data_IF_260937081548
#
_entry.id   IF_260937081548
#
_cell.length_a   1.000
_cell.length_b   1.000
_cell.length_c   1.000
_cell.angle_alpha   90.00
_cell.angle_beta   90.00
_cell.angle_gamma   90.00
#
_symmetry.space_group_name_H-M   'P 1'
#
loop_
_entity.id
_entity.type
_entity.pdbx_description
1 polymer ?
#
# COMPACT_ATOMS: atom_id res chain seq x y z
N UNK A 1 21.25 16.88 60.85
CA UNK A 1 22.70 17.20 59.64
C UNK A 1 22.73 16.14 58.42
N UNK A 2 23.77 15.25 59.63
CA UNK A 2 24.01 14.07 58.68
C UNK A 2 23.01 12.87 58.20
N UNK A 3 21.97 12.84 59.20
CA UNK A 3 20.46 11.82 58.27
C UNK A 3 19.85 12.49 57.10
N UNK A 4 20.04 13.60 56.81
CA UNK A 4 19.38 14.32 55.67
C UNK A 4 20.38 13.97 54.86
N UNK A 5 21.41 14.02 54.44
CA UNK A 5 22.39 13.86 53.61
C UNK A 5 22.69 12.82 53.08
N UNK A 6 22.13 11.27 54.06
CA UNK A 6 22.59 10.07 53.80
C UNK A 6 21.04 9.82 52.89
N UNK A 7 19.48 10.55 53.49
CA UNK A 7 18.58 10.36 52.62
C UNK A 7 18.38 10.89 51.22
N UNK A 8 19.17 12.04 50.99
CA UNK A 8 19.43 12.76 49.62
C UNK A 8 20.35 12.25 48.95
N UNK A 9 21.41 11.31 49.32
CA UNK A 9 22.63 10.45 48.62
C UNK A 9 21.76 8.87 48.08
N UNK A 10 20.84 8.27 48.81
CA UNK A 10 20.01 7.25 48.79
C UNK A 10 19.14 7.16 47.66
N UNK A 11 18.31 8.85 47.74
CA UNK A 11 17.38 8.91 46.79
C UNK A 11 18.23 9.40 45.35
N UNK A 12 19.52 9.81 45.47
CA UNK A 12 20.27 10.11 44.04
C UNK A 12 20.36 8.55 43.53
N UNK A 13 20.60 8.12 44.16
CA UNK A 13 21.58 6.31 44.17
C UNK A 13 20.28 5.49 43.22
N UNK A 14 18.77 6.20 43.59
CA UNK A 14 17.74 4.91 43.16
C UNK A 14 17.13 5.84 41.99
N UNK A 15 17.39 7.31 42.22
CA UNK A 15 16.64 7.51 40.59
C UNK A 15 17.07 7.21 39.61
N UNK A 16 18.73 6.60 39.19
CA UNK A 16 18.69 6.06 37.81
C UNK A 16 17.77 4.70 37.44
N UNK A 17 17.85 3.69 38.43
CA UNK A 17 17.35 2.06 38.69
C UNK A 17 15.51 2.49 38.35
N UNK A 18 15.01 3.78 38.89
CA UNK A 18 13.56 3.62 38.50
C UNK A 18 13.41 4.01 36.93
N UNK A 19 13.82 4.44 36.70
CA UNK A 19 14.02 4.78 35.15
C UNK A 19 13.89 4.20 34.47
N UNK A 20 15.33 2.74 34.39
CA UNK A 20 15.11 1.60 33.89
C UNK A 20 14.08 0.81 33.81
N UNK A 21 13.52 0.69 35.05
CA UNK A 21 12.74 -0.67 35.17
C UNK A 21 11.65 0.19 33.56
N UNK A 22 11.08 1.31 34.07
CA UNK A 22 10.22 2.04 33.07
C UNK A 22 10.26 1.29 32.07
N UNK A 23 11.26 2.21 31.51
CA UNK A 23 11.67 1.87 29.99
C UNK A 23 12.24 0.17 29.12
N UNK A 24 11.95 -0.56 30.13
CA UNK A 24 12.08 -1.93 29.91
C UNK A 24 11.11 -2.40 30.03
N UNK A 25 10.09 -2.14 30.18
CA UNK A 25 8.66 -2.60 30.47
C UNK A 25 8.20 -1.81 29.21
N UNK A 26 8.38 -0.50 29.11
CA UNK A 26 7.18 -0.45 27.47
C UNK A 26 8.07 -0.92 26.21
N UNK A 27 9.49 -1.46 26.44
CA UNK A 27 9.71 -1.66 25.33
C UNK A 27 9.21 -3.10 25.00
N UNK A 28 9.17 -3.94 25.97
CA UNK A 28 8.56 -5.02 26.31
C UNK A 28 6.82 -5.28 25.66
N UNK A 29 6.77 -4.48 26.08
CA UNK A 29 5.05 -4.21 25.65
C UNK A 29 5.12 -4.09 23.97
N UNK A 30 5.85 -3.02 23.69
CA UNK A 30 5.83 -2.82 21.99
C UNK A 30 6.51 -3.51 21.24
N UNK A 31 7.56 -4.61 21.94
CA UNK A 31 8.06 -5.92 21.02
C UNK A 31 7.05 -6.88 20.92
N UNK A 32 6.03 -7.28 22.45
CA UNK A 32 4.98 -7.97 22.10
C UNK A 32 3.56 -7.53 20.75
N UNK A 33 3.80 -6.33 20.91
CA UNK A 33 2.18 -5.97 20.28
C UNK A 33 3.14 -6.28 18.38
N UNK A 34 4.42 -5.73 18.08
CA UNK A 34 4.93 -5.98 16.78
C UNK A 34 4.71 -7.06 16.85
N UNK A 35 5.13 -8.51 17.60
CA UNK A 35 5.23 -9.71 17.39
C UNK A 35 3.43 -10.08 17.13
N UNK A 36 3.05 -9.86 17.80
CA UNK A 36 1.23 -9.52 17.31
C UNK A 36 1.34 -9.60 15.90
N UNK A 37 1.17 -8.21 15.60
CA UNK A 37 1.10 -7.70 13.65
C UNK A 37 1.66 -8.53 12.94
N UNK A 38 2.69 -8.92 13.02
CA UNK A 38 4.05 -9.81 12.04
C UNK A 38 2.79 -11.57 12.03
N UNK A 39 3.04 -11.96 12.97
CA UNK A 39 2.25 -13.20 13.43
C UNK A 39 0.59 -12.90 12.67
N UNK A 40 0.24 -11.82 12.74
CA UNK A 40 -1.18 -11.61 11.56
C UNK A 40 -1.11 -11.14 11.04
N UNK A 41 0.01 -10.59 9.81
CA UNK A 41 0.07 -10.37 8.44
C UNK A 41 0.93 -11.79 7.93
N UNK A 42 1.67 -12.59 8.38
CA UNK A 42 1.66 -14.09 8.04
C UNK A 42 0.31 -15.24 7.40
N UNK A 43 -0.10 -15.04 8.50
CA UNK A 43 -1.60 -15.66 8.50
C UNK A 43 -2.37 -14.98 7.32
N UNK A 44 -2.41 -13.91 7.19
CA UNK A 44 -3.05 -13.49 6.19
C UNK A 44 -2.72 -13.59 4.60
N UNK A 45 -1.25 -13.41 4.49
CA UNK A 45 -0.33 -14.04 3.46
C UNK A 45 -0.44 -15.68 3.18
N UNK A 46 -0.65 -16.09 4.04
CA UNK A 46 -0.60 -17.74 4.26
C UNK A 46 -2.22 -17.95 3.20
N UNK A 47 -3.27 -17.23 4.09
CA UNK A 47 -4.79 -17.51 3.29
C UNK A 47 -4.40 -16.77 2.16
N UNK A 48 -4.30 -16.10 1.78
CA UNK A 48 -4.01 -15.25 0.33
C UNK A 48 -3.43 -16.50 -0.63
N UNK A 49 -2.44 -16.83 -0.23
CA UNK A 49 -1.13 -17.65 -1.00
C UNK A 49 -2.41 -19.27 -1.17
N UNK A 50 -3.18 -19.95 -0.28
CA UNK A 50 -4.05 -21.11 -0.63
C UNK A 50 -5.07 -20.67 -1.45
N UNK A 51 -5.51 -19.33 -1.55
CA UNK A 51 -6.55 -19.05 -2.43
C UNK A 51 -5.87 -18.86 -4.17
N UNK A 52 -4.57 -18.11 -4.01
CA UNK A 52 -3.39 -18.80 -5.27
C UNK A 52 -3.31 -19.50 -5.89
N UNK A 53 -3.23 -20.93 -4.77
CA UNK A 53 -3.02 -22.54 -5.55
C UNK A 53 -3.92 -22.63 -5.77
N UNK A 54 -5.45 -22.37 -6.03
CA UNK A 54 -6.86 -23.37 -6.56
C UNK A 54 -6.73 -22.48 -8.16
N UNK A 55 -6.29 -23.66 -8.98
CA UNK A 55 -6.32 -22.85 -10.21
C UNK A 55 -7.82 -22.57 -11.18
N UNK A 56 -8.82 -22.43 -10.22
CA UNK A 56 -10.31 -22.10 -10.93
C UNK A 56 -9.83 -20.68 -10.30
N UNK A 57 -9.72 -20.09 -8.76
CA UNK A 57 -9.56 -18.74 -8.86
C UNK A 57 -8.91 -17.88 -9.79
N UNK A 58 -7.51 -18.54 -9.83
CA UNK A 58 -6.41 -17.79 -11.00
C UNK A 58 -7.13 -17.79 -11.68
N UNK A 59 -8.13 -18.72 -12.80
CA UNK A 59 -8.22 -18.38 -14.41
C UNK A 59 -9.52 -17.65 -14.24
N UNK A 60 -10.29 -17.06 -13.23
CA UNK A 60 -11.62 -16.46 -12.93
C UNK A 60 -11.08 -14.89 -13.00
N UNK A 61 -9.81 -14.99 -11.96
CA UNK A 61 -8.79 -13.53 -12.03
C UNK A 61 -8.30 -13.03 -13.20
N UNK A 62 -7.77 -13.95 -13.80
CA UNK A 62 -7.16 -13.94 -15.17
C UNK A 62 -8.14 -12.91 -16.00
N UNK A 63 -9.30 -13.90 -16.00
CA UNK A 63 -10.24 -13.12 -16.77
C UNK A 63 -10.74 -12.41 -16.69
N UNK A 64 -11.30 -11.94 -15.49
CA UNK A 64 -11.82 -10.72 -14.89
C UNK A 64 -10.73 -9.36 -15.34
N UNK A 65 -9.57 -9.79 -14.78
CA UNK A 65 -8.99 -8.26 -14.76
C UNK A 65 -8.00 -8.58 -16.27
N UNK A 66 -7.25 -9.72 -16.74
CA UNK A 66 -6.47 -9.51 -18.05
C UNK A 66 -7.22 -9.68 -18.69
N UNK A 67 -8.15 -10.13 -19.38
CA UNK A 67 -9.16 -10.69 -20.20
C UNK A 67 -8.13 -11.96 -20.91
N UNK A 68 -7.94 -12.89 -20.23
CA UNK A 68 -6.79 -14.34 -20.83
C UNK A 68 -8.01 -14.77 -21.00
N UNK A 69 -7.73 -15.90 -22.03
CA UNK A 69 -9.23 -16.97 -22.81
C UNK A 69 -7.80 -18.17 -22.71
N UNK A 70 -8.41 -19.27 -22.22
CA UNK A 70 -7.64 -20.77 -22.61
C UNK A 70 -7.41 -20.64 -24.49
N UNK A 71 -5.68 -21.65 -24.40
CA UNK A 71 -6.16 -22.19 -25.76
C UNK A 71 -7.50 -22.49 -26.24
N UNK A 72 -8.06 -22.65 -27.26
CA UNK A 72 -9.27 -22.94 -27.69
C UNK A 72 -10.83 -22.27 -27.60
N UNK A 73 -10.49 -21.54 -26.24
CA UNK A 73 -11.96 -20.72 -26.07
C UNK A 73 -11.77 -19.21 -27.00
N UNK A 74 -13.55 -19.53 -27.66
CA UNK A 74 -13.19 -17.82 -28.73
C UNK A 74 -14.30 -16.77 -27.69
N UNK A 75 -13.37 -15.80 -27.44
CA UNK A 75 -13.64 -14.29 -26.32
C UNK A 75 -14.08 -13.63 -27.71
N UNK A 76 -15.91 -13.21 -27.49
CA UNK A 76 -16.81 -12.71 -27.68
C UNK A 76 -16.61 -11.07 -27.16
N UNK A 77 -15.55 -10.16 -28.16
CA UNK A 77 -16.06 -8.69 -27.55
C UNK A 77 -17.51 -7.92 -27.97
N UNK A 78 -18.31 -8.09 -27.16
CA UNK A 78 -19.60 -7.41 -27.69
C UNK A 78 -19.16 -5.83 -27.95
N UNK A 79 -18.70 -5.48 -29.18
CA UNK A 79 -18.76 -4.17 -29.37
C UNK A 79 -20.16 -4.25 -29.97
N UNK A 80 -21.19 -2.97 -29.14
CA UNK A 80 -21.74 -2.51 -29.77
C UNK A 80 -21.61 -1.31 -30.03
N UNK A 81 -21.69 -1.36 -32.05
CA UNK A 81 -22.10 -0.52 -32.31
C UNK A 81 -23.52 0.58 -32.06
N UNK A 82 -22.80 1.55 -31.54
CA UNK A 82 -23.58 2.48 -31.53
C UNK A 82 -22.93 3.75 -30.50
N UNK A 83 -22.21 4.77 -31.48
CA UNK A 83 -21.48 6.06 -31.14
C UNK A 83 -20.34 5.66 -31.04
N UNK A 84 -19.00 6.33 -31.72
CA UNK A 84 -17.39 6.28 -31.33
C UNK A 84 -17.73 7.69 -30.45
N UNK A 85 -17.69 7.38 -28.99
CA UNK A 85 -17.81 8.98 -28.17
C UNK A 85 -17.79 8.29 -26.77
N UNK A 86 -16.81 7.15 -26.55
CA UNK A 86 -16.67 6.67 -25.37
C UNK A 86 -14.94 7.47 -25.80
N UNK A 87 -14.35 8.32 -26.15
CA UNK A 87 -12.66 9.09 -25.64
C UNK A 87 -12.82 9.09 -24.35
N UNK A 88 -12.10 8.22 -23.59
CA UNK A 88 -11.20 8.31 -22.85
C UNK A 88 -11.15 9.97 -22.65
N UNK A 89 -11.18 10.75 -21.49
CA UNK A 89 -11.02 12.11 -21.26
C UNK A 89 -9.53 12.69 -21.49
N UNK A 90 -8.95 12.27 -22.43
CA UNK A 90 -7.30 12.96 -22.76
C UNK A 90 -8.19 14.69 -22.24
N UNK A 91 -6.77 15.01 -21.44
CA UNK A 91 -7.24 16.60 -21.34
C UNK A 91 -7.64 16.92 -22.50
N UNK A 92 -8.65 18.01 -22.18
CA UNK A 92 -8.84 18.97 -23.48
C UNK A 92 -7.62 19.39 -24.46
N UNK A 93 -7.12 19.92 -23.29
CA UNK A 93 -5.67 20.48 -24.18
C UNK A 93 -5.05 19.97 -25.04
N UNK A 94 -5.08 18.33 -24.87
CA UNK A 94 -4.20 17.56 -26.16
C UNK A 94 -5.25 17.66 -27.68
N UNK A 95 -6.58 18.03 -27.15
CA UNK A 95 -7.16 18.04 -28.41
C UNK A 95 -6.98 19.71 -28.78
N UNK A 96 -6.54 20.78 -27.92
CA UNK A 96 -6.60 22.32 -28.77
C UNK A 96 -5.52 22.18 -29.52
N UNK A 97 -4.02 21.44 -29.23
CA UNK A 97 -2.81 21.40 -29.95
C UNK A 97 -3.23 20.88 -31.67
N UNK A 98 -2.66 21.80 -32.82
CA UNK A 98 -2.39 21.32 -33.58
C UNK A 98 -2.46 20.32 -34.01
N UNK A 99 -2.60 19.36 -34.97
CA UNK A 99 -2.38 17.94 -35.49
C UNK A 99 -0.88 18.40 -36.29
N UNK A 100 0.26 17.46 -35.72
CA UNK A 100 1.27 17.09 -36.05
C UNK A 100 2.48 17.71 -35.09
N UNK A 101 2.04 17.85 -33.71
CA UNK A 101 3.42 18.23 -32.43
C UNK A 101 3.79 17.18 -32.07
N UNK A 102 4.70 16.91 -31.83
CA UNK A 102 5.26 15.85 -31.33
C UNK A 102 4.96 15.27 -29.98
N UNK A 103 4.88 13.80 -29.24
CA UNK A 103 4.06 13.46 -28.29
C UNK A 103 4.59 14.29 -27.19
N UNK A 104 5.32 14.24 -26.77
CA UNK A 104 6.37 15.26 -25.75
C UNK A 104 5.71 16.44 -25.54
N UNK A 105 5.27 17.54 -26.38
CA UNK A 105 4.94 18.66 -26.21
C UNK A 105 3.11 18.67 -25.82
N UNK A 106 2.47 17.15 -25.89
CA UNK A 106 1.44 17.33 -25.86
C UNK A 106 1.51 16.98 -24.21
N UNK A 107 2.30 16.11 -23.67
CA UNK A 107 2.24 15.92 -22.65
C UNK A 107 2.86 16.98 -21.41
N UNK A 108 3.42 17.86 -21.57
CA UNK A 108 4.25 18.79 -20.91
C UNK A 108 2.56 20.27 -21.08
N UNK A 109 2.05 20.18 -22.22
CA UNK A 109 1.14 20.85 -21.71
C UNK A 109 -0.16 20.50 -20.91
N UNK A 110 -0.30 19.39 -20.72
CA UNK A 110 -1.56 18.94 -19.93
C UNK A 110 -0.65 18.65 -18.24
N UNK A 111 0.48 19.10 -18.41
CA UNK A 111 1.07 18.97 -16.70
C UNK A 111 0.95 20.79 -16.39
N UNK A 112 0.97 21.61 -17.41
CA UNK A 112 0.76 22.84 -17.04
C UNK A 112 -0.19 23.32 -16.66
N UNK A 113 -1.66 23.06 -16.99
CA UNK A 113 -3.03 23.14 -16.87
C UNK A 113 -3.79 22.59 -15.61
N UNK A 114 -2.99 21.56 -15.37
CA UNK A 114 -3.77 20.68 -14.12
C UNK A 114 -3.35 21.15 -12.82
N UNK A 115 -2.85 22.72 -12.65
CA UNK A 115 -2.12 23.47 -11.80
C UNK A 115 -2.89 24.43 -11.02
#
# INVERSE_FOLDING_TARGET
MALWAVFFILALAIAPPVKHYFSQRAQISALNVQLSLDYKALDAARKELLQWQNPEYVKSQARERLHFVLPGERQYIVTQDENPTDSTPAAKVASTLADGQPWYSRLIASIRETG
#
